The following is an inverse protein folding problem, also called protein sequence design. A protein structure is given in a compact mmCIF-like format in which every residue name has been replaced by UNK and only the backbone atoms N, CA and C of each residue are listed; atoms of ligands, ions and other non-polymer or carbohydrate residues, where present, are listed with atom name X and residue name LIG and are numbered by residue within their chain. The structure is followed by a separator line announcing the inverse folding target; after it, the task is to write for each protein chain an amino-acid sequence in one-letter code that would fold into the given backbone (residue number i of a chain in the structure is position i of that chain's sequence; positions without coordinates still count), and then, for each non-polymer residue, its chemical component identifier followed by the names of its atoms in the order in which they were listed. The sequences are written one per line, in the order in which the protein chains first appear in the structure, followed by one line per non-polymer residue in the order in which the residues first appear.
data_IF_394995509161
#
_entry.id   IF_394995509161
#
_cell.length_a   1.000
_cell.length_b   1.000
_cell.length_c   1.000
_cell.angle_alpha   90.00
_cell.angle_beta   90.00
_cell.angle_gamma   90.00
#
_symmetry.space_group_name_H-M   'P 1'
#
loop_
_entity.id
_entity.type
_entity.pdbx_description
1 polymer ?
#
# COMPACT_ATOMS: atom_id res chain seq x y z
N UNK A 1 16.50 12.54 16.09
CA UNK A 1 16.47 13.30 14.56
C UNK A 1 15.19 14.22 14.37
N UNK A 2 14.15 14.22 14.87
CA UNK A 2 13.00 14.79 14.50
C UNK A 2 12.27 15.20 16.09
N UNK A 3 13.08 16.32 16.76
CA UNK A 3 12.51 16.88 18.20
C UNK A 3 11.00 17.87 18.20
N UNK A 4 11.30 18.42 16.63
CA UNK A 4 9.80 19.01 16.34
C UNK A 4 8.51 18.77 16.55
N UNK A 5 8.59 17.49 16.16
CA UNK A 5 6.88 16.51 16.37
C UNK A 5 7.13 15.78 17.56
N UNK A 6 5.60 16.34 18.21
CA UNK A 6 5.36 15.69 20.21
C UNK A 6 4.63 14.48 19.75
N UNK A 7 4.41 14.01 18.19
CA UNK A 7 3.41 13.06 17.96
C UNK A 7 4.08 12.13 17.57
N UNK A 8 3.71 11.12 16.86
CA UNK A 8 4.41 9.76 16.29
C UNK A 8 4.93 10.06 14.96
N UNK A 9 6.36 9.65 15.00
CA UNK A 9 7.27 9.63 14.08
C UNK A 9 8.04 7.86 13.84
N UNK A 10 7.35 7.15 12.92
CA UNK A 10 7.33 5.88 12.72
C UNK A 10 7.93 5.18 11.51
N UNK A 11 8.22 3.59 11.77
CA UNK A 11 8.45 3.09 10.39
C UNK A 11 9.99 3.78 10.10
N UNK A 12 11.16 4.01 10.32
CA UNK A 12 12.57 4.55 9.73
C UNK A 12 12.89 3.65 9.13
N UNK A 13 13.54 4.31 7.63
CA UNK A 13 14.20 3.49 6.53
C UNK A 13 15.10 4.15 6.42
N UNK A 14 16.81 3.47 6.31
CA UNK A 14 17.68 4.00 5.94
C UNK A 14 17.43 4.35 4.34
N UNK A 15 18.23 5.43 3.70
CA UNK A 15 18.27 5.70 2.36
C UNK A 15 19.77 4.30 2.20
N UNK A 16 19.45 3.97 0.92
CA UNK A 16 20.83 3.04 0.68
C UNK A 16 21.64 3.81 0.55
N UNK A 17 22.21 5.02 0.25
CA UNK A 17 23.58 5.70 0.13
C UNK A 17 23.94 6.08 1.41
N UNK A 18 22.85 5.46 2.67
CA UNK A 18 23.38 5.69 4.29
C UNK A 18 23.23 7.59 4.58
N UNK A 19 22.57 8.21 3.84
CA UNK A 19 22.58 10.31 3.86
C UNK A 19 21.48 10.00 4.66
N UNK A 20 20.41 9.74 4.81
CA UNK A 20 19.14 9.92 4.62
C UNK A 20 17.85 9.33 5.61
N UNK A 21 17.14 9.10 6.15
CA UNK A 21 16.25 8.24 6.71
C UNK A 21 14.96 9.16 6.47
N UNK A 22 13.95 7.48 5.87
CA UNK A 22 12.75 7.76 5.39
C UNK A 22 11.88 7.90 6.91
N UNK A 23 10.62 8.19 7.16
CA UNK A 23 10.12 7.69 8.27
C UNK A 23 8.39 8.37 7.82
N UNK A 24 7.57 7.81 8.90
CA UNK A 24 5.98 7.98 8.35
C UNK A 24 5.80 9.15 9.77
N UNK A 25 5.45 10.34 9.69
CA UNK A 25 4.95 11.29 10.56
C UNK A 25 3.31 11.32 10.47
N UNK A 26 2.89 11.65 11.76
CA UNK A 26 1.33 11.85 12.29
C UNK A 26 1.72 13.37 12.50
N UNK A 27 0.85 14.55 12.63
CA UNK A 27 1.09 15.77 12.86
C UNK A 27 0.47 16.45 13.98
N UNK A 28 -1.08 15.39 14.36
CA UNK A 28 -1.53 15.78 15.37
C UNK A 28 -2.11 14.56 16.39
N UNK A 29 -2.22 14.89 17.65
CA UNK A 29 -2.45 14.27 18.28
C UNK A 29 -3.88 13.43 18.42
N UNK A 30 -4.09 11.97 19.03
CA UNK A 30 -5.21 11.01 18.76
C UNK A 30 -6.68 11.15 17.31
N UNK A 31 -5.53 11.66 16.58
CA UNK A 31 -7.08 11.64 15.42
C UNK A 31 -6.77 10.27 14.54
N UNK A 32 -7.70 9.26 14.58
CA UNK A 32 -7.98 8.10 14.18
C UNK A 32 -8.00 8.34 12.24
N UNK A 33 -7.96 9.25 12.49
CA UNK A 33 -8.56 9.92 10.97
C UNK A 33 -7.26 10.82 10.18
N UNK A 34 -5.99 10.89 10.63
CA UNK A 34 -4.96 11.24 10.24
C UNK A 34 -4.16 10.91 9.66
N UNK A 35 -3.62 11.44 8.43
CA UNK A 35 -2.65 10.52 7.19
C UNK A 35 -1.31 10.38 7.95
N UNK A 36 -0.56 9.39 7.41
CA UNK A 36 0.66 9.25 7.59
C UNK A 36 1.72 10.06 6.80
N UNK A 37 1.77 10.54 6.61
CA UNK A 37 2.74 11.13 5.09
C UNK A 37 4.73 11.04 5.69
N UNK A 38 4.73 10.19 4.58
CA UNK A 38 6.45 10.03 4.13
C UNK A 38 6.84 11.61 4.13
N UNK A 39 8.27 11.47 5.15
CA UNK A 39 9.09 12.43 5.14
C UNK A 39 10.06 11.85 5.19
N UNK A 40 11.06 12.72 4.70
CA UNK A 40 13.05 11.90 4.85
C UNK A 40 13.54 13.12 5.68
N UNK A 41 14.28 13.18 6.41
CA UNK A 41 15.48 13.74 7.25
C UNK A 41 16.95 12.75 6.68
N UNK A 42 17.78 14.18 6.39
CA UNK A 42 19.01 14.29 5.66
C UNK A 42 19.86 14.13 6.84
N UNK A 43 20.59 12.99 7.35
CA UNK A 43 21.46 13.12 7.90
C UNK A 43 22.25 14.19 8.33
N UNK A 44 22.75 14.70 7.27
CA UNK A 44 24.23 16.00 7.15
C UNK A 44 23.87 17.11 7.86
N UNK A 45 22.85 17.75 7.51
CA UNK A 45 22.38 19.02 8.31
C UNK A 45 20.65 18.79 8.68
N UNK A 46 20.35 17.53 8.98
CA UNK A 46 19.10 17.48 10.02
C UNK A 46 17.89 18.07 9.44
N UNK A 47 18.03 18.54 8.64
CA UNK A 47 16.60 19.12 7.28
C UNK A 47 15.93 18.00 7.16
N UNK A 48 14.14 18.08 7.76
CA UNK A 48 13.61 17.02 7.07
C UNK A 48 12.21 17.60 6.09
N UNK A 49 11.93 17.39 5.48
CA UNK A 49 10.99 17.40 4.58
C UNK A 49 9.82 15.91 4.05
N UNK A 50 8.21 16.44 3.70
CA UNK A 50 7.52 15.68 3.59
C UNK A 50 7.58 15.13 1.86
N UNK A 51 7.91 14.03 1.98
CA UNK A 51 7.33 13.55 0.38
C UNK A 51 5.99 13.32 -0.25
N UNK A 52 5.11 12.83 0.68
CA UNK A 52 3.85 12.85 0.30
C UNK A 52 2.95 14.21 1.05
N UNK A 53 3.34 15.08 0.96
CA UNK A 53 2.14 16.30 1.85
C UNK A 53 1.25 16.62 0.73
N UNK A 54 0.89 16.15 -0.53
CA UNK A 54 0.31 16.44 -1.69
C UNK A 54 -0.92 14.93 -1.64
N UNK A 55 -0.64 13.79 -1.36
CA UNK A 55 -1.35 12.34 -1.94
C UNK A 55 -2.40 12.43 -0.51
N UNK A 56 -3.56 12.61 -0.95
CA UNK A 56 -4.72 11.68 0.15
C UNK A 56 -4.74 10.52 0.81
N UNK A 57 -3.58 9.66 0.81
CA UNK A 57 -3.66 8.54 1.33
C UNK A 57 -2.53 8.23 2.64
N UNK A 58 -2.81 7.41 3.29
CA UNK A 58 -1.47 7.33 4.87
C UNK A 58 -1.23 6.14 4.25
N UNK A 59 0.52 6.86 4.48
CA UNK A 59 1.65 5.38 3.97
C UNK A 59 1.74 4.30 5.09
N UNK A 60 2.01 3.05 4.75
CA UNK A 60 1.47 2.26 5.42
C UNK A 60 3.05 1.35 5.68
N UNK A 61 3.80 1.03 4.44
CA UNK A 61 4.99 0.94 3.77
C UNK A 61 5.83 1.47 3.10
N UNK A 62 7.60 1.45 2.89
CA UNK A 62 8.41 1.60 1.91
C UNK A 62 9.31 0.63 1.60
N UNK A 63 9.34 0.93 -0.03
CA UNK A 63 10.86 0.47 0.16
C UNK A 63 11.63 0.84 -0.71
N UNK A 64 12.57 0.97 -1.12
CA UNK A 64 13.94 1.98 -2.06
C UNK A 64 13.77 0.99 -3.24
N UNK A 65 14.04 1.06 -4.28
CA UNK A 65 14.80 0.41 -5.20
C UNK A 65 16.21 0.46 -4.84
N UNK A 66 16.77 -0.62 -5.47
CA UNK A 66 18.14 -1.04 -5.49
C UNK A 66 19.43 0.34 -5.40
N UNK A 67 19.32 0.86 -6.45
CA UNK A 67 19.85 2.26 -6.75
C UNK A 67 19.75 3.25 -6.39
N UNK A 68 18.23 3.11 -5.15
CA UNK A 68 18.14 4.67 -3.80
C UNK A 68 17.19 5.46 -5.07
N UNK A 69 16.59 5.23 -6.22
CA UNK A 69 16.29 6.36 -6.99
C UNK A 69 14.67 6.38 -6.97
N UNK A 70 14.07 5.16 -6.70
CA UNK A 70 12.88 5.08 -6.79
C UNK A 70 11.98 4.60 -5.10
N UNK A 71 11.13 5.04 -4.72
CA UNK A 71 10.12 4.45 -3.51
C UNK A 71 9.00 3.56 -4.27
N UNK A 72 9.00 2.57 -3.78
CA UNK A 72 7.76 2.07 -3.67
C UNK A 72 7.25 2.17 -2.53
N UNK A 73 5.75 2.87 -2.90
CA UNK A 73 4.82 2.55 -1.10
C UNK A 73 3.32 1.72 -1.33
N UNK A 74 3.22 1.53 -0.02
CA UNK A 74 2.06 0.55 0.27
C UNK A 74 1.31 1.97 0.97
N UNK A 75 -0.18 1.76 0.48
CA UNK A 75 -1.15 2.41 0.91
C UNK A 75 -2.75 2.17 0.52
N UNK A 76 -3.59 1.90 1.40
CA UNK A 76 -5.25 1.79 1.49
C UNK A 76 -5.47 2.75 0.09
N UNK A 77 -5.91 2.09 -0.60
CA UNK A 77 -7.03 2.91 -1.47
C UNK A 77 -8.15 2.41 -2.00
N UNK A 78 -9.32 3.13 -1.38
CA UNK A 78 -10.96 2.29 -1.77
C UNK A 78 -11.18 0.59 -1.93
N UNK A 79 -10.44 0.41 -0.21
CA UNK A 79 -10.84 -1.21 -0.01
C UNK A 79 -9.47 -2.20 -0.77
N UNK A 80 -8.74 -1.71 -1.46
CA UNK A 80 -7.40 -2.18 -1.76
C UNK A 80 -6.30 -1.90 -1.14
N UNK A 81 -5.15 -2.40 -1.19
CA UNK A 81 -3.64 -1.88 -1.07
C UNK A 81 -3.03 -2.37 -1.82
N UNK A 82 -3.07 -0.92 -3.43
CA UNK A 82 -2.44 -1.17 -4.51
C UNK A 82 -0.63 -0.58 -4.18
N UNK A 83 0.35 -1.04 -4.69
CA UNK A 83 1.27 -0.79 -4.37
C UNK A 83 1.32 0.88 -5.54
N UNK A 84 2.46 2.46 -5.05
CA UNK A 84 2.53 2.98 -5.67
C UNK A 84 4.11 2.81 -6.16
N UNK A 85 4.20 3.85 -6.98
CA UNK A 85 6.07 4.70 -6.95
C UNK A 85 6.27 5.75 -7.22
N UNK A 86 7.15 6.47 -7.20
CA UNK A 86 7.51 7.65 -6.51
C UNK A 86 9.16 7.76 -7.20
N UNK A 87 9.52 8.96 -7.29
CA UNK A 87 11.34 9.56 -7.58
C UNK A 87 11.47 9.40 -5.83
N UNK A 88 12.68 8.93 -5.66
CA UNK A 88 13.04 9.02 -4.49
C UNK A 88 13.31 10.66 -3.76
N UNK A 89 13.80 11.47 -4.45
CA UNK A 89 13.50 12.86 -3.92
C UNK A 89 11.84 13.44 -4.20
N UNK A 90 10.92 12.97 -4.09
CA UNK A 90 9.83 13.16 -4.44
C UNK A 90 9.11 13.31 -5.68
N UNK A 91 7.89 13.71 -6.13
CA UNK A 91 7.16 14.59 -7.30
C UNK A 91 6.02 13.19 -7.24
N UNK A 92 5.79 12.98 -8.75
CA UNK A 92 4.25 12.27 -8.91
C UNK A 92 4.15 10.87 -8.19
N UNK A 93 3.21 10.19 -7.77
CA UNK A 93 2.81 9.04 -7.36
C UNK A 93 2.08 8.67 -8.02
N UNK A 94 2.16 7.54 -8.63
CA UNK A 94 1.74 6.58 -9.54
C UNK A 94 1.34 5.02 -9.31
N UNK A 95 0.83 4.39 -9.67
CA UNK A 95 0.36 2.86 -9.15
C UNK A 95 1.08 2.47 -9.98
N UNK A 96 1.32 0.93 -9.66
CA UNK A 96 2.56 0.28 -10.26
C UNK A 96 1.69 -0.91 -10.21
N UNK A 97 1.00 -1.62 -8.93
CA UNK A 97 -0.15 -2.87 -8.56
C UNK A 97 -1.34 -1.95 -8.39
N UNK A 98 -2.49 -1.95 -8.86
CA UNK A 98 -3.45 -1.63 -8.95
C UNK A 98 -4.62 -2.27 -8.06
N UNK A 99 -4.19 -3.82 -7.87
CA UNK A 99 -5.55 -4.61 -7.50
C UNK A 99 -5.08 -5.50 -6.19
N UNK A 100 -5.96 -5.87 -5.75
CA UNK A 100 -5.55 -7.31 -4.77
C UNK A 100 -5.20 -5.94 -3.23
N UNK A 101 -4.88 -6.94 -1.91
CA UNK A 101 -4.02 -6.20 -0.96
C UNK A 101 -2.45 -7.04 -1.38
N UNK A 102 -1.49 -6.10 -1.17
CA UNK A 102 0.00 -5.50 -1.80
C UNK A 102 0.65 -5.32 -0.20
N UNK A 103 1.15 -6.24 0.68
CA UNK A 103 1.79 -5.94 1.56
C UNK A 103 3.28 -6.53 1.71
N UNK A 104 3.74 -6.11 2.70
CA UNK A 104 5.43 -6.67 3.37
C UNK A 104 6.38 -6.46 1.82
N UNK A 105 6.35 -5.06 1.31
CA UNK A 105 7.29 -4.35 0.56
C UNK A 105 8.91 -4.86 0.51
N UNK A 106 9.41 -4.77 -0.37
CA UNK A 106 10.88 -5.04 -0.10
C UNK A 106 11.63 -4.97 -1.65
N UNK A 107 13.00 -4.84 -1.69
CA UNK A 107 13.84 -4.81 -2.31
C UNK A 107 14.51 -6.12 -3.08
N UNK A 108 14.52 -6.70 -3.88
CA UNK A 108 15.11 -8.22 -3.93
C UNK A 108 16.14 -8.10 -5.35
N UNK A 109 17.39 -7.89 -5.17
CA UNK A 109 18.20 -7.98 -6.55
C UNK A 109 17.79 -6.33 -8.13
N UNK A 110 17.24 -5.16 -7.42
CA UNK A 110 16.50 -4.28 -8.04
C UNK A 110 15.22 -4.64 -8.41
N UNK A 111 14.60 -5.91 -8.30
CA UNK A 111 13.24 -5.63 -8.16
C UNK A 111 12.28 -5.70 -7.03
N UNK A 112 10.96 -4.97 -7.20
CA UNK A 112 10.09 -5.05 -5.87
C UNK A 112 9.93 -6.06 -5.86
N UNK A 113 9.85 -6.47 -5.10
CA UNK A 113 9.04 -8.21 -4.10
C UNK A 113 7.95 -7.82 -3.15
N UNK A 114 6.89 -8.83 -2.99
CA UNK A 114 5.79 -8.03 -2.05
C UNK A 114 5.00 -9.44 -2.12
N UNK A 115 4.05 -9.49 -0.79
CA UNK A 115 2.97 -9.97 -0.35
C UNK A 115 1.96 -9.52 -1.13
N UNK A 116 1.25 -10.39 -2.30
CA UNK A 116 -0.14 -10.18 -2.50
C UNK A 116 -1.48 -10.84 -2.75
N UNK A 117 -2.72 -10.66 -1.93
CA UNK A 117 -3.45 -11.01 -2.01
C UNK A 117 -4.76 -10.60 -3.09
N UNK A 118 -6.09 -11.74 -2.92
CA UNK A 118 -6.91 -11.34 -3.07
C UNK A 118 -8.36 -11.83 -2.38
N UNK A 119 -9.44 -11.49 -2.43
CA UNK A 119 -10.62 -11.77 -1.78
C UNK A 119 -10.72 -13.52 -2.16
N UNK A 120 -9.98 -13.63 -3.13
CA UNK A 120 -10.06 -15.33 -4.11
C UNK A 120 -8.73 -16.29 -3.70
N UNK A 121 -7.88 -15.24 -3.02
CA UNK A 121 -6.75 -15.86 -3.28
C UNK A 121 -5.73 -15.38 -1.77
N UNK A 122 -5.10 -16.50 -1.14
CA UNK A 122 -4.33 -16.38 0.00
C UNK A 122 -2.82 -15.42 -0.29
N UNK A 123 -2.67 -14.97 0.30
CA UNK A 123 -1.19 -14.43 0.35
C UNK A 123 0.11 -15.28 -0.30
N UNK A 124 0.61 -14.65 -1.58
CA UNK A 124 1.29 -15.35 -2.00
C UNK A 124 2.71 -14.30 -2.62
N UNK A 125 3.78 -15.19 -2.29
CA UNK A 125 5.20 -13.76 -3.18
C UNK A 125 5.18 -13.71 -4.59
N UNK A 126 5.23 -11.75 -4.77
CA UNK A 126 5.05 -11.90 -6.38
C UNK A 126 6.60 -10.81 -6.42
N UNK A 127 6.75 -10.64 -7.20
CA UNK A 127 7.99 -9.94 -7.71
C UNK A 127 7.27 -8.84 -9.00
N UNK A 128 7.99 -7.31 -8.95
CA UNK A 128 7.30 -6.86 -10.22
C UNK A 128 8.45 -7.28 -11.56
N UNK A 129 8.23 -7.75 -12.81
CA UNK A 129 9.55 -7.96 -13.83
C UNK A 129 9.40 -6.53 -14.59
N UNK A 130 10.50 -6.66 -15.32
CA UNK A 130 10.97 -5.80 -16.08
C UNK A 130 9.82 -4.93 -16.97
N UNK A 131 9.12 -5.40 -16.88
CA UNK A 131 7.68 -4.30 -17.64
C UNK A 131 6.88 -4.20 -16.91
N UNK A 132 7.05 -3.93 -15.28
CA UNK A 132 6.58 -3.65 -14.53
C UNK A 132 5.32 -4.20 -13.83
N UNK A 133 4.85 -5.68 -14.31
CA UNK A 133 4.02 -6.31 -14.26
C UNK A 133 4.25 -7.62 -13.16
N UNK A 134 3.06 -7.72 -11.88
CA UNK A 134 3.28 -8.53 -11.01
C UNK A 134 3.22 -9.90 -11.55
N UNK A 135 4.52 -10.62 -11.35
CA UNK A 135 5.00 -11.95 -11.71
C UNK A 135 4.54 -13.29 -9.97
N UNK A 136 4.26 -14.06 -10.15
CA UNK A 136 3.62 -14.90 -9.41
C UNK A 136 4.66 -15.79 -8.67
N UNK A 137 5.77 -15.64 -7.47
CA UNK A 137 6.84 -16.52 -7.33
C UNK A 137 6.51 -17.60 -6.56
N UNK A 138 5.15 -17.71 -5.97
CA UNK A 138 5.35 -18.78 -5.10
C UNK A 138 3.85 -19.39 -4.87
N UNK A 139 3.68 -20.81 -4.73
CA UNK A 139 2.00 -21.16 -5.19
C UNK A 139 1.96 -22.38 -3.83
N UNK A 140 1.99 -21.91 -2.57
CA UNK A 140 2.16 -22.57 -1.55
C UNK A 140 0.63 -23.17 -1.38
N UNK A 141 -0.29 -21.81 -1.81
CA UNK A 141 -1.89 -22.22 -1.53
C UNK A 141 -2.51 -22.55 -2.64
N UNK A 142 -2.43 -22.82 -3.85
CA UNK A 142 -3.00 -22.97 -4.86
C UNK A 142 -3.65 -24.50 -4.97
N UNK A 143 -2.99 -25.35 -3.77
CA UNK A 143 -3.97 -26.57 -3.53
C UNK A 143 -5.03 -26.69 -2.64
N UNK A 144 -5.04 -25.64 -2.24
CA UNK A 144 -6.17 -25.76 -1.33
C UNK A 144 -7.12 -24.49 -1.82
N UNK A 145 -6.97 -23.77 -2.46
CA UNK A 145 -7.71 -22.99 -2.89
C UNK A 145 -8.34 -23.71 -4.75
N UNK A 146 -7.74 -24.50 -5.11
CA UNK A 146 -8.36 -25.42 -6.31
C UNK A 146 -9.59 -26.15 -5.98
N UNK A 147 -9.62 -26.16 -4.66
CA UNK A 147 -11.01 -27.23 -4.55
C UNK A 147 -12.11 -26.22 -3.82
N UNK A 148 -12.09 -24.69 -3.36
CA UNK A 148 -13.09 -24.00 -2.85
C UNK A 148 -13.62 -23.24 -3.91
N UNK A 149 -14.61 -22.76 -3.92
CA UNK A 149 -15.94 -22.57 -4.29
C UNK A 149 -16.17 -21.48 -3.58
N UNK A 150 -15.53 -19.91 -4.11
CA UNK A 150 -15.59 -19.06 -2.99
C UNK A 150 -16.39 -18.29 -3.72
N UNK A 151 -17.16 -17.07 -2.91
CA UNK A 151 -17.77 -15.83 -3.58
C UNK A 151 -17.12 -14.80 -3.88
N UNK A 152 -18.25 -14.62 -5.02
CA UNK A 152 -17.72 -13.49 -5.71
C UNK A 152 -18.08 -12.01 -4.52
N UNK A 153 -16.97 -11.08 -5.39
CA UNK A 153 -16.71 -9.97 -3.82
C UNK A 153 -16.96 -8.54 -5.28
N UNK A 154 -18.20 -7.89 -4.97
CA UNK A 154 -18.97 -6.88 -5.84
C UNK A 154 -18.58 -5.67 -5.03
N UNK A 155 -18.06 -4.45 -5.36
CA UNK A 155 -17.94 -2.87 -4.81
C UNK A 155 -18.84 -2.08 -5.60
N UNK A 156 -19.22 -1.71 -4.30
CA UNK A 156 -20.47 -0.59 -4.74
C UNK A 156 -20.30 0.80 -4.37
N UNK A 157 -20.82 1.61 -4.93
CA UNK A 157 -20.67 3.08 -4.13
C UNK A 157 -22.48 3.79 -3.77
N UNK A 158 -22.77 4.32 -2.87
CA UNK A 158 -23.70 4.93 -2.84
C UNK A 158 -23.73 6.38 -1.89
N UNK A 159 -24.76 7.63 -2.16
CA UNK A 159 -24.07 8.92 -1.36
C UNK A 159 -24.85 8.70 0.13
N UNK A 160 -23.72 9.15 0.97
CA UNK A 160 -23.88 8.44 2.11
C UNK A 160 -24.78 9.96 3.29
N UNK A 161 -24.43 9.94 4.18
CA UNK A 161 -24.69 11.62 4.86
C UNK A 161 -23.80 12.64 4.04
N UNK A 162 -24.44 13.88 4.38
CA UNK A 162 -23.79 15.24 3.64
C UNK A 162 -23.55 15.11 1.84
N UNK A 163 -24.03 13.66 1.56
CA UNK A 163 -23.63 13.38 0.18
C UNK A 163 -21.94 13.07 -0.26
N UNK A 164 -21.65 13.09 1.04
CA UNK A 164 -20.14 12.25 0.82
C UNK A 164 -20.20 10.63 0.39
N UNK A 165 -19.33 10.30 -0.60
CA UNK A 165 -19.36 9.25 -1.00
C UNK A 165 -18.92 7.65 -0.16
N UNK A 166 -19.78 6.62 -0.25
CA UNK A 166 -19.78 5.75 0.78
C UNK A 166 -19.47 4.06 -0.59
N UNK A 167 -18.36 3.35 0.40
CA UNK A 167 -17.68 2.45 -0.70
C UNK A 167 -18.72 0.95 0.21
N UNK A 168 -19.08 0.26 -0.69
CA UNK A 168 -19.46 -1.10 0.52
C UNK A 168 -19.13 -2.32 -0.82
N UNK A 169 -18.35 -3.42 0.18
CA UNK A 169 -18.17 -5.03 -0.09
C UNK A 169 -19.50 -5.46 0.07
N UNK A 170 -19.65 -5.92 -0.88
CA UNK A 170 -20.51 -7.23 -0.92
C UNK A 170 -19.88 -8.53 -1.40
N UNK A 171 -20.67 -9.67 -0.61
CA UNK A 171 -19.88 -10.68 -0.64
C UNK A 171 -20.89 -11.68 -0.64
N UNK A 172 -21.74 -11.79 -2.20
CA UNK A 172 -22.46 -13.15 -2.22
C UNK A 172 -21.48 -14.63 -1.93
N UNK A 173 -22.52 -15.63 -1.94
CA UNK A 173 -22.18 -16.82 -0.90
C UNK A 173 -21.96 -17.45 -2.78
N UNK A 174 -21.06 -18.80 -2.47
CA UNK A 174 -20.95 -19.18 -3.87
C UNK A 174 -22.28 -19.58 -4.62
N UNK A 175 -21.80 -20.08 -5.69
CA UNK A 175 -23.33 -20.20 -6.67
C UNK A 175 -24.60 -18.75 -6.68
N UNK A 176 -24.12 -17.51 -5.96
CA UNK A 176 -25.38 -17.12 -5.81
C UNK A 176 -26.14 -16.68 -7.11
N UNK A 177 -27.32 -16.43 -6.86
CA UNK A 177 -28.02 -16.01 -8.18
C UNK A 177 -28.72 -14.59 -7.79
N UNK A 178 -28.53 -13.89 -8.56
CA UNK A 178 -29.24 -12.44 -8.19
C UNK A 178 -30.31 -12.27 -8.20
N UNK A 179 -31.24 -13.19 -8.48
CA UNK A 179 -32.68 -12.88 -8.75
C UNK A 179 -33.26 -13.60 -7.22
N UNK A 180 -32.40 -13.95 -6.04
CA UNK A 180 -32.69 -14.68 -5.24
C UNK A 180 -32.31 -13.49 -4.09
N UNK A 181 -33.20 -13.20 -2.70
CA UNK A 181 -32.51 -12.39 -1.34
C UNK A 181 -31.83 -13.22 -0.48
N UNK A 182 -30.75 -13.05 -0.28
CA UNK A 182 -30.18 -13.91 0.79
C UNK A 182 -30.01 -13.02 1.80
N UNK A 183 -29.52 -13.42 3.15
CA UNK A 183 -29.70 -12.77 4.68
C UNK A 183 -28.70 -12.08 4.80
#
# INVERSE_FOLDING_TARGET
LTPDNPYGDDFPRFAPDGRSVLYTRVATANSQGELRRLWRVSLGDRKAAPLTAALDLSIDDVAFSADGRQLWLQAEDSGLVPVFAMDADGGAVRKVVASGSNTELDSAEGQLVFLGETTSRAPEVFALDASGKPRQLTRFNDALFAGLDLGKVESHTFPGAGGDSVQVLVTCPPGCDPKKKYP
#
